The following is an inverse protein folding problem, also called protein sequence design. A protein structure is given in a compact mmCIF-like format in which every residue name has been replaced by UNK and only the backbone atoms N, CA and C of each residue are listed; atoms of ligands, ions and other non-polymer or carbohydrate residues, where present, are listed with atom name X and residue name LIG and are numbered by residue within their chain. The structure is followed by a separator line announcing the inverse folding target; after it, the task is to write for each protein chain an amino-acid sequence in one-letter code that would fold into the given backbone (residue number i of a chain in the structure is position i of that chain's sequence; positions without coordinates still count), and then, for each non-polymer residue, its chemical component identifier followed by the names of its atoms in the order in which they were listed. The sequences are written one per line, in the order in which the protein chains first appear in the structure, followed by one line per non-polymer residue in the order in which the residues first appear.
data_IF_463225016115
#
_entry.id   IF_463225016115
#
_cell.length_a   1.000
_cell.length_b   1.000
_cell.length_c   1.000
_cell.angle_alpha   90.00
_cell.angle_beta   90.00
_cell.angle_gamma   90.00
#
_symmetry.space_group_name_H-M   'P 1'
#
loop_
_entity.id
_entity.type
_entity.pdbx_description
1 polymer ?
#
# COMPACT_ATOMS: atom_id res chain seq x y z
N UNK A 1 -43.22 41.96 19.57
CA UNK A 1 -42.62 42.22 17.73
C UNK A 1 -41.99 40.74 17.69
N UNK A 2 -41.98 39.88 17.29
CA UNK A 2 -41.51 38.08 17.02
C UNK A 2 -40.43 38.82 16.23
N UNK A 3 -39.21 38.18 16.71
CA UNK A 3 -38.30 38.22 16.21
C UNK A 3 -38.50 37.28 14.88
N UNK A 4 -37.91 37.80 13.58
CA UNK A 4 -38.15 37.28 12.10
C UNK A 4 -37.08 36.11 12.07
N UNK A 5 -36.82 35.11 12.29
CA UNK A 5 -36.24 34.03 11.74
C UNK A 5 -35.77 34.28 10.25
N UNK A 6 -34.50 34.74 10.39
CA UNK A 6 -33.68 34.60 8.93
C UNK A 6 -33.61 33.73 8.42
N UNK A 7 -35.20 32.93 7.36
CA UNK A 7 -34.83 32.16 6.66
C UNK A 7 -33.67 31.53 6.09
N UNK A 8 -33.24 30.91 6.40
CA UNK A 8 -31.75 29.89 5.33
C UNK A 8 -32.22 30.00 4.01
N UNK A 9 -31.57 30.30 3.06
CA UNK A 9 -32.13 29.80 1.48
C UNK A 9 -31.83 28.42 1.22
N UNK A 10 -33.17 27.92 0.67
CA UNK A 10 -32.73 26.87 0.09
C UNK A 10 -31.90 26.44 -0.89
N UNK A 11 -30.94 25.54 -0.24
CA UNK A 11 -29.91 25.28 -1.03
C UNK A 11 -30.08 23.51 -1.28
N UNK A 12 -29.99 23.14 -2.51
CA UNK A 12 -30.23 21.06 -3.22
C UNK A 12 -29.15 20.98 -1.76
N UNK A 13 -28.07 21.30 -1.75
CA UNK A 13 -27.49 20.45 -0.93
C UNK A 13 -27.71 20.48 0.08
N UNK A 14 -28.21 21.17 1.24
CA UNK A 14 -28.86 21.44 2.75
C UNK A 14 -29.88 20.78 2.23
N UNK A 15 -30.35 19.93 1.58
CA UNK A 15 -31.73 19.29 1.29
C UNK A 15 -31.48 17.94 1.38
N UNK A 16 -30.33 17.85 0.12
CA UNK A 16 -29.98 16.38 0.36
C UNK A 16 -29.01 16.26 1.70
N UNK A 17 -28.09 17.10 2.94
CA UNK A 17 -28.29 16.71 3.67
C UNK A 17 -28.79 16.10 5.06
N UNK A 18 -30.37 16.86 5.42
CA UNK A 18 -31.53 17.15 6.05
C UNK A 18 -31.81 15.88 5.57
N UNK A 19 -31.75 15.43 3.89
CA UNK A 19 -32.49 14.41 3.46
C UNK A 19 -31.91 13.05 4.24
N UNK A 20 -30.45 13.02 3.91
CA UNK A 20 -29.63 11.61 4.21
C UNK A 20 -29.51 11.55 6.08
N UNK A 21 -30.71 12.86 7.04
CA UNK A 21 -29.97 12.40 8.33
C UNK A 21 -31.17 11.64 8.61
N UNK A 22 -32.30 12.40 7.83
CA UNK A 22 -33.90 11.50 8.12
C UNK A 22 -34.02 10.29 7.69
N UNK A 23 -33.18 9.91 6.26
CA UNK A 23 -33.28 8.46 5.97
C UNK A 23 -32.62 7.60 6.91
N UNK A 24 -31.41 8.26 7.20
CA UNK A 24 -30.69 7.18 8.27
C UNK A 24 -31.15 6.75 9.39
N UNK A 25 -31.99 8.10 10.13
CA UNK A 25 -32.89 8.36 11.55
C UNK A 25 -34.49 7.03 11.47
N UNK A 26 -35.06 7.10 10.61
CA UNK A 26 -36.34 6.73 10.11
C UNK A 26 -36.34 5.69 9.17
N UNK A 27 -35.51 5.83 8.14
CA UNK A 27 -35.59 4.75 7.19
C UNK A 27 -35.98 5.42 5.99
N UNK A 28 -36.47 5.01 4.62
CA UNK A 28 -36.96 5.62 3.18
C UNK A 28 -38.58 5.41 3.20
N UNK A 29 -39.39 5.59 3.36
CA UNK A 29 -40.73 5.66 3.75
C UNK A 29 -41.80 6.63 3.04
N UNK A 30 -42.49 6.89 2.40
CA UNK A 30 -43.79 7.60 1.64
C UNK A 30 -43.69 8.85 1.99
N UNK A 31 -43.45 9.15 3.17
CA UNK A 31 -43.40 10.64 4.09
C UNK A 31 -41.88 10.78 4.54
N UNK A 32 -41.18 10.29 3.77
CA UNK A 32 -39.79 10.70 3.68
C UNK A 32 -39.48 12.42 3.11
N UNK A 33 -40.56 12.94 2.05
CA UNK A 33 -40.52 14.34 1.48
C UNK A 33 -41.50 15.38 2.39
N UNK A 34 -42.36 14.61 2.86
CA UNK A 34 -42.69 15.81 3.92
C UNK A 34 -42.28 16.33 5.71
N UNK A 35 -41.67 15.44 5.85
CA UNK A 35 -40.91 15.04 7.24
C UNK A 35 -39.91 16.22 6.79
N UNK A 36 -39.19 15.64 5.31
CA UNK A 36 -38.26 16.83 5.10
C UNK A 36 -38.46 18.32 4.63
N UNK A 37 -39.84 18.46 4.08
CA UNK A 37 -40.16 19.77 4.04
C UNK A 37 -40.59 20.33 5.52
N UNK A 38 -40.99 19.56 6.13
CA UNK A 38 -41.42 20.36 7.75
C UNK A 38 -40.01 20.97 8.29
N UNK A 39 -39.18 20.24 8.46
CA UNK A 39 -37.61 20.72 8.96
C UNK A 39 -37.05 21.85 8.08
N UNK A 40 -37.22 21.99 7.31
CA UNK A 40 -37.26 23.58 6.23
C UNK A 40 -38.05 24.34 6.82
N UNK A 41 -39.08 23.92 7.40
CA UNK A 41 -40.48 24.69 7.35
C UNK A 41 -40.72 25.54 6.19
N UNK A 42 -41.07 24.30 4.92
CA UNK A 42 -41.22 24.79 3.69
C UNK A 42 -42.61 23.70 3.44
N UNK A 43 -43.58 23.93 1.95
CA UNK A 43 -44.38 23.05 1.50
C UNK A 43 -43.96 22.19 0.89
N UNK A 44 -43.77 20.57 0.82
CA UNK A 44 -43.69 19.57 -0.17
C UNK A 44 -43.52 20.09 -1.49
N UNK A 45 -44.18 20.83 -2.09
CA UNK A 45 -44.69 21.40 -3.39
C UNK A 45 -42.96 21.95 -3.68
N UNK A 46 -42.79 23.25 -2.73
CA UNK A 46 -41.43 24.11 -2.69
C UNK A 46 -39.98 23.29 -2.64
N UNK A 47 -39.99 21.84 -2.38
CA UNK A 47 -39.09 20.89 -2.27
C UNK A 47 -38.95 20.47 -4.34
N UNK A 48 -40.27 20.18 -4.79
CA UNK A 48 -39.77 20.14 -6.40
C UNK A 48 -39.05 20.80 -6.93
N UNK A 49 -39.05 22.28 -6.39
CA UNK A 49 -38.29 23.21 -7.14
C UNK A 49 -36.99 22.91 -6.86
N UNK A 50 -36.33 21.83 -6.31
CA UNK A 50 -34.57 21.34 -5.77
C UNK A 50 -34.72 20.02 -6.68
N UNK A 51 -35.76 19.07 -7.15
CA UNK A 51 -36.02 17.58 -7.28
C UNK A 51 -36.89 17.58 -7.93
N UNK A 52 -37.10 15.97 -8.86
CA UNK A 52 -38.27 16.37 -9.90
C UNK A 52 -38.99 15.50 -9.35
N UNK A 53 -38.68 14.21 -8.15
CA UNK A 53 -39.40 13.50 -7.42
C UNK A 53 -38.69 12.54 -6.56
N UNK A 54 -39.18 11.58 -5.78
CA UNK A 54 -38.56 11.29 -4.34
C UNK A 54 -37.64 10.34 -5.34
N UNK A 55 -37.39 10.08 -6.87
CA UNK A 55 -35.94 8.90 -7.10
C UNK A 55 -35.05 9.78 -7.21
N UNK A 56 -34.98 11.17 -7.77
CA UNK A 56 -34.22 12.11 -8.55
C UNK A 56 -33.37 12.46 -6.68
N UNK A 57 -34.22 12.73 -5.64
CA UNK A 57 -33.71 13.07 -4.10
C UNK A 57 -32.79 11.86 -3.56
N UNK A 58 -33.27 10.61 -4.05
CA UNK A 58 -32.69 9.35 -3.69
C UNK A 58 -31.49 9.54 -4.50
N UNK A 59 -31.57 9.16 -5.76
CA UNK A 59 -30.21 9.59 -7.06
C UNK A 59 -28.80 10.81 -5.98
N UNK A 60 -29.97 12.19 -5.78
CA UNK A 60 -28.85 13.17 -5.45
C UNK A 60 -28.10 12.91 -4.07
N UNK A 61 -28.98 11.87 -2.85
CA UNK A 61 -28.31 11.44 -1.75
C UNK A 61 -27.44 10.58 -1.84
N UNK A 62 -27.53 9.36 -3.02
CA UNK A 62 -26.42 8.67 -3.67
C UNK A 62 -25.28 8.78 -4.12
N UNK A 63 -25.64 9.72 -5.25
CA UNK A 63 -24.60 9.82 -5.65
C UNK A 63 -23.43 10.84 -4.64
N UNK A 64 -23.99 11.60 -4.09
CA UNK A 64 -22.58 12.37 -2.86
C UNK A 64 -22.18 11.52 -2.04
N UNK A 65 -23.22 10.51 -1.33
CA UNK A 65 -22.38 9.04 -0.99
C UNK A 65 -21.59 8.33 -1.80
N UNK A 66 -21.95 8.09 -2.76
CA UNK A 66 -21.03 7.72 -3.92
C UNK A 66 -19.31 8.26 -3.92
N UNK A 67 -19.96 9.79 -4.22
CA UNK A 67 -18.99 10.77 -4.54
C UNK A 67 -17.93 10.80 -3.40
N UNK A 68 -18.48 11.10 -1.72
CA UNK A 68 -17.47 10.76 -0.64
C UNK A 68 -17.21 9.41 -0.40
N UNK A 69 -17.62 8.72 -0.90
CA UNK A 69 -16.87 6.99 -0.77
C UNK A 69 -16.13 6.80 -1.44
N UNK A 70 -16.11 7.60 -2.76
CA UNK A 70 -14.95 7.63 -3.82
C UNK A 70 -13.60 8.08 -3.96
N UNK A 71 -14.11 9.16 -3.15
CA UNK A 71 -12.91 10.43 -2.65
C UNK A 71 -12.23 9.39 -1.51
N UNK A 72 -12.69 9.27 -0.63
CA UNK A 72 -11.90 7.88 0.56
C UNK A 72 -11.56 7.05 -0.37
N UNK A 73 -12.08 6.60 -0.80
CA UNK A 73 -11.52 5.15 -2.48
C UNK A 73 -10.68 5.37 -3.11
N UNK A 74 -10.68 7.05 -3.71
CA UNK A 74 -9.75 7.06 -4.80
C UNK A 74 -8.37 7.44 -3.91
N UNK A 75 -7.42 7.39 -2.27
CA UNK A 75 -6.39 7.77 -2.03
C UNK A 75 -5.42 7.16 -2.99
N UNK A 76 -5.43 6.06 -3.57
CA UNK A 76 -4.77 5.19 -4.02
C UNK A 76 -4.99 5.24 -5.72
N UNK A 77 -4.48 4.71 -6.56
CA UNK A 77 -4.64 4.37 -8.00
C UNK A 77 -5.12 3.29 -8.24
N UNK A 78 -5.45 2.18 -7.57
CA UNK A 78 -6.20 0.88 -7.62
C UNK A 78 -7.61 1.24 -7.25
N UNK A 79 -7.68 2.17 -6.66
CA UNK A 79 -9.41 2.46 -6.56
C UNK A 79 -9.96 2.76 -7.59
N UNK A 80 -9.75 3.93 -8.54
CA UNK A 80 -10.15 4.13 -9.89
C UNK A 80 -9.47 2.98 -10.73
N UNK A 81 -8.87 2.28 -11.03
CA UNK A 81 -9.01 1.37 -11.60
C UNK A 81 -9.53 -0.07 -10.98
N UNK A 82 -9.67 -0.77 -10.04
CA UNK A 82 -10.66 -1.66 -9.86
C UNK A 82 -12.61 -1.25 -10.38
N UNK A 83 -12.75 -0.08 -9.96
CA UNK A 83 -14.38 0.80 -9.93
C UNK A 83 -14.40 0.62 -11.99
N UNK A 84 -13.18 1.11 -12.46
CA UNK A 84 -13.67 0.63 -14.23
C UNK A 84 -13.64 -0.50 -14.71
N UNK A 85 -12.23 -1.47 -14.02
CA UNK A 85 -12.25 -2.71 -14.44
C UNK A 85 -13.12 -3.56 -14.19
N UNK A 86 -14.29 -3.37 -13.04
CA UNK A 86 -15.05 -4.27 -12.38
C UNK A 86 -16.17 -3.36 -13.14
N UNK A 87 -16.77 -2.75 -13.51
CA UNK A 87 -18.15 -1.90 -14.21
C UNK A 87 -17.69 -1.82 -15.99
N UNK A 88 -16.53 -2.24 -16.22
CA UNK A 88 -16.66 -2.18 -17.42
C UNK A 88 -17.11 -3.92 -18.15
N UNK A 89 -16.92 -4.53 -17.05
CA UNK A 89 -16.49 -6.08 -17.40
C UNK A 89 -18.17 -6.58 -16.91
N UNK A 90 -18.88 -5.54 -16.27
CA UNK A 90 -20.12 -6.34 -15.90
C UNK A 90 -20.16 -6.71 -14.55
N UNK A 91 -18.92 -6.41 -13.66
CA UNK A 91 -19.32 -7.00 -12.32
C UNK A 91 -19.50 -6.11 -11.49
N UNK A 92 -19.54 -7.01 -10.28
CA UNK A 92 -20.33 -6.21 -8.77
C UNK A 92 -18.79 -5.94 -8.03
N UNK A 93 -18.69 -4.58 -7.86
CA UNK A 93 -18.03 -4.16 -6.88
C UNK A 93 -18.37 -4.01 -5.32
N UNK A 94 -17.70 -4.50 -4.69
CA UNK A 94 -18.08 -4.18 -3.10
C UNK A 94 -16.67 -3.49 -2.69
N UNK A 95 -17.60 -2.12 -2.15
CA UNK A 95 -17.12 -1.36 -1.65
C UNK A 95 -17.16 -1.65 0.30
N UNK A 96 -16.17 -1.01 0.41
CA UNK A 96 -16.33 -1.18 2.07
C UNK A 96 -15.43 -0.21 3.04
N UNK A 97 -16.36 0.65 3.62
CA UNK A 97 -16.05 1.63 4.29
C UNK A 97 -16.08 1.04 5.98
N UNK A 98 -14.91 1.33 6.54
CA UNK A 98 -14.11 0.63 7.62
C UNK A 98 -12.57 0.08 7.94
N UNK A 99 -12.01 -0.35 8.83
CA UNK A 99 -10.65 -0.98 8.94
C UNK A 99 -11.00 -2.51 8.84
N UNK A 100 -9.90 -2.91 8.40
CA UNK A 100 -9.74 -4.43 7.74
C UNK A 100 -9.86 -5.68 9.03
N UNK A 101 -9.22 -5.27 10.03
CA UNK A 101 -9.29 -5.72 11.53
C UNK A 101 -10.31 -5.12 12.38
N UNK A 102 -11.24 -4.70 12.23
CA UNK A 102 -12.79 -4.26 13.12
C UNK A 102 -13.99 -4.71 12.82
N UNK A 103 -14.26 -5.41 13.72
CA UNK A 103 -14.39 -5.24 15.34
C UNK A 103 -13.40 -6.55 15.40
N UNK A 104 -12.97 -6.97 14.59
CA UNK A 104 -12.15 -8.36 14.95
C UNK A 104 -11.15 -8.85 13.65
N UNK A 105 -10.31 -9.41 13.68
CA UNK A 105 -9.12 -9.91 12.43
C UNK A 105 -10.11 -10.54 11.54
N UNK A 106 -11.05 -11.20 11.98
CA UNK A 106 -11.79 -12.36 11.45
C UNK A 106 -12.94 -11.31 10.02
N UNK A 107 -12.86 -9.93 10.21
CA UNK A 107 -13.60 -8.86 9.28
C UNK A 107 -13.37 -9.07 7.46
N UNK A 108 -12.45 -9.52 7.39
CA UNK A 108 -12.20 -9.54 5.65
C UNK A 108 -12.99 -11.31 5.20
N UNK A 109 -12.96 -12.20 6.26
CA UNK A 109 -13.62 -13.36 6.09
C UNK A 109 -14.94 -13.10 6.18
N UNK A 110 -15.49 -12.46 7.24
CA UNK A 110 -17.10 -12.47 7.61
C UNK A 110 -17.80 -11.83 6.03
N UNK A 111 -16.79 -10.45 5.86
CA UNK A 111 -17.31 -10.32 4.36
C UNK A 111 -17.32 -11.00 3.47
N UNK A 112 -16.60 -11.86 2.90
CA UNK A 112 -16.03 -13.44 1.81
C UNK A 112 -17.62 -13.85 1.96
N UNK A 113 -17.95 -14.13 3.57
CA UNK A 113 -18.85 -15.32 3.76
C UNK A 113 -20.18 -14.52 3.51
N UNK A 114 -20.48 -13.24 3.83
CA UNK A 114 -21.64 -12.54 3.66
C UNK A 114 -21.86 -12.09 2.35
N UNK A 115 -21.15 -11.63 1.61
CA UNK A 115 -21.23 -11.57 0.49
C UNK A 115 -21.06 -12.37 -1.06
N UNK A 116 -20.44 -13.39 -0.56
CA UNK A 116 -20.40 -14.52 -1.52
C UNK A 116 -18.94 -13.74 -2.80
N UNK A 117 -18.09 -13.23 -1.74
CA UNK A 117 -16.70 -12.22 -2.58
C UNK A 117 -16.28 -13.85 -3.47
N UNK A 118 -15.74 -13.31 -4.70
CA UNK A 118 -15.33 -14.09 -5.46
C UNK A 118 -13.61 -14.11 -5.78
N UNK A 119 -13.40 -12.32 -5.43
CA UNK A 119 -11.95 -11.84 -5.31
C UNK A 119 -11.67 -11.09 -4.56
N UNK A 120 -10.97 -11.63 -3.55
CA UNK A 120 -10.47 -10.59 -2.44
C UNK A 120 -9.23 -9.70 -2.85
N UNK A 121 -9.59 -8.57 -2.59
CA UNK A 121 -7.67 -7.57 -2.68
C UNK A 121 -7.39 -7.48 -1.53
N UNK A 122 -5.93 -7.97 -1.48
CA UNK A 122 -5.05 -7.46 -0.08
C UNK A 122 -4.02 -7.23 -0.13
N UNK A 123 -3.65 -6.54 0.89
CA UNK A 123 -2.07 -5.85 0.70
C UNK A 123 -0.90 -7.19 1.29
N UNK A 124 0.32 -7.30 0.90
CA UNK A 124 1.31 -8.17 1.95
C UNK A 124 1.52 -7.87 3.47
N UNK A 125 1.01 -6.39 3.35
CA UNK A 125 0.97 -5.77 5.23
C UNK A 125 0.01 -6.41 6.00
N UNK A 126 -1.57 -6.21 4.83
CA UNK A 126 -2.46 -6.22 5.64
C UNK A 126 -2.59 -8.22 5.88
N UNK A 127 -1.96 -8.88 5.09
CA UNK A 127 -1.97 -10.39 5.29
C UNK A 127 -0.57 -11.06 6.17
N UNK A 128 0.49 -10.45 6.84
CA UNK A 128 1.48 -10.00 7.87
C UNK A 128 -0.01 -9.96 9.22
N UNK A 129 -0.32 -9.08 9.29
CA UNK A 129 -1.19 -8.34 10.51
C UNK A 129 -2.21 -9.18 10.41
N UNK A 130 -3.02 -10.26 9.49
CA UNK A 130 -3.75 -11.23 9.70
C UNK A 130 -3.85 -12.21 10.33
N UNK A 131 -1.86 -12.51 9.45
CA UNK A 131 -1.87 -13.96 10.01
C UNK A 131 -1.11 -14.00 11.50
N UNK A 132 -0.33 -12.58 12.32
CA UNK A 132 -0.34 -12.75 13.51
C UNK A 132 -1.36 -12.53 14.29
N UNK A 133 -2.45 -12.53 13.97
CA UNK A 133 -3.77 -12.73 14.66
C UNK A 133 -4.52 -13.84 14.94
N UNK A 134 -3.63 -15.04 14.46
CA UNK A 134 -4.14 -16.27 14.79
C UNK A 134 -4.94 -16.63 13.17
N UNK A 135 -4.80 -18.02 12.86
CA UNK A 135 -6.12 -18.74 11.88
C UNK A 135 -7.79 -18.93 12.27
N UNK A 136 -7.84 -18.63 13.34
CA UNK A 136 -9.31 -19.77 14.03
C UNK A 136 -9.93 -18.73 13.23
N UNK A 137 -10.24 -16.99 13.50
CA UNK A 137 -11.44 -16.27 12.52
C UNK A 137 -11.04 -16.75 11.15
N UNK A 138 -9.85 -17.21 10.61
CA UNK A 138 -10.01 -17.59 8.84
C UNK A 138 -10.63 -19.11 9.00
N UNK A 139 -10.39 -19.80 10.04
CA UNK A 139 -11.13 -20.79 9.92
C UNK A 139 -12.98 -20.95 10.45
N UNK A 140 -13.41 -19.58 10.94
CA UNK A 140 -14.71 -19.45 11.48
C UNK A 140 -15.19 -19.10 10.75
N UNK A 141 -15.23 -19.36 9.55
CA UNK A 141 -15.78 -18.41 8.16
C UNK A 141 -15.90 -18.84 6.67
N UNK A 142 -17.18 -19.44 5.78
CA UNK A 142 -17.26 -19.92 5.05
C UNK A 142 -16.72 -18.77 3.57
N UNK A 143 -15.47 -19.55 2.90
CA UNK A 143 -14.73 -18.69 1.87
C UNK A 143 -14.84 -19.70 0.44
N UNK A 144 -15.97 -20.31 0.45
CA UNK A 144 -16.08 -21.56 -0.87
C UNK A 144 -16.03 -20.90 -1.89
N UNK A 145 -16.74 -19.59 -1.64
CA UNK A 145 -16.85 -18.53 -2.87
C UNK A 145 -15.53 -17.86 -3.55
N UNK A 146 -14.79 -17.84 -2.78
CA UNK A 146 -13.10 -17.12 -3.10
C UNK A 146 -12.50 -18.03 -4.13
N UNK A 147 -12.68 -17.32 -5.30
CA UNK A 147 -11.17 -18.15 -6.46
C UNK A 147 -10.15 -17.78 -6.22
N UNK A 148 -9.82 -16.78 -6.04
CA UNK A 148 -8.46 -15.63 -6.10
C UNK A 148 -8.45 -14.72 -5.65
N UNK A 149 -7.20 -14.11 -4.87
CA UNK A 149 -6.45 -13.07 -4.02
C UNK A 149 -6.04 -12.40 -5.57
N UNK A 150 -6.13 -10.63 -4.88
CA UNK A 150 -5.58 -10.04 -6.11
C UNK A 150 -4.54 -9.27 -5.12
N UNK A 151 -3.45 -9.22 -4.97
CA UNK A 151 -2.13 -7.91 -4.46
C UNK A 151 -1.14 -7.44 -5.37
N UNK A 152 -0.93 -6.56 -4.74
CA UNK A 152 -0.14 -5.58 -5.19
C UNK A 152 0.57 -4.23 -4.01
N UNK A 153 1.07 -3.40 -4.66
CA UNK A 153 2.20 -2.25 -3.67
C UNK A 153 3.03 -2.53 -3.17
N UNK A 154 3.54 -3.95 -2.75
CA UNK A 154 5.12 -4.06 -2.00
C UNK A 154 5.23 -5.57 -2.35
N UNK A 155 6.54 -6.02 -2.20
CA UNK A 155 7.13 -6.99 -2.34
C UNK A 155 6.31 -8.29 -1.03
N UNK A 156 6.43 -9.07 -1.39
CA UNK A 156 5.94 -10.33 -0.67
C UNK A 156 6.89 -10.77 -0.01
N UNK A 157 6.86 -11.07 1.34
CA UNK A 157 7.71 -11.91 2.34
C UNK A 157 6.85 -13.95 2.07
N UNK A 158 7.94 -14.77 1.79
CA UNK A 158 7.71 -16.04 1.58
C UNK A 158 6.40 -16.64 3.05
N UNK A 159 6.70 -15.98 4.02
CA UNK A 159 5.89 -16.86 5.16
C UNK A 159 4.31 -16.35 5.24
N UNK A 160 4.14 -14.36 4.42
CA UNK A 160 3.37 -14.10 4.69
C UNK A 160 2.20 -14.72 3.03
N UNK A 161 2.93 -15.22 2.15
CA UNK A 161 2.44 -15.75 0.86
C UNK A 161 2.06 -16.95 1.18
N UNK A 162 2.53 -17.80 1.66
CA UNK A 162 1.99 -19.56 1.98
C UNK A 162 0.92 -19.28 3.02
N UNK A 163 1.06 -18.21 3.98
CA UNK A 163 0.05 -18.73 4.96
C UNK A 163 -1.60 -17.90 4.04
N UNK A 164 -1.07 -16.96 3.25
CA UNK A 164 -2.55 -16.47 2.05
C UNK A 164 -3.22 -17.82 1.43
N UNK A 165 -2.04 -18.42 0.87
CA UNK A 165 -2.19 -19.36 0.08
C UNK A 165 -2.87 -20.95 0.52
N UNK A 166 -2.26 -21.47 1.87
CA UNK A 166 -2.65 -22.53 2.53
C UNK A 166 -3.46 -22.66 3.16
N UNK A 167 -3.70 -21.41 4.62
CA UNK A 167 -4.22 -20.84 5.49
C UNK A 167 -5.42 -20.34 4.81
N UNK A 168 -5.58 -19.48 3.77
CA UNK A 168 -6.22 -18.44 3.88
C UNK A 168 -7.22 -18.66 2.32
N UNK A 169 -6.27 -19.56 1.96
CA UNK A 169 -6.77 -20.28 0.13
C UNK A 169 -6.95 -21.72 0.19
N UNK A 170 -6.63 -22.37 1.20
CA UNK A 170 -7.14 -23.71 1.67
C UNK A 170 -6.12 -24.54 0.74
N UNK A 171 -4.63 -23.72 0.13
CA UNK A 171 -3.72 -24.18 -1.13
C UNK A 171 -4.72 -24.66 -2.54
N UNK A 172 -5.62 -23.77 -2.51
CA UNK A 172 -6.62 -23.82 -3.62
C UNK A 172 -6.69 -22.63 -4.80
N UNK A 173 -6.45 -21.44 -3.84
CA UNK A 173 -6.87 -19.85 -4.19
C UNK A 173 -5.71 -19.70 -4.61
N UNK A 174 -5.26 -19.23 -6.08
CA UNK A 174 -4.13 -18.12 -6.42
C UNK A 174 -4.40 -16.98 -6.19
N UNK A 175 -2.80 -16.89 -5.90
CA UNK A 175 -2.64 -15.10 -5.37
C UNK A 175 -2.34 -14.33 -6.58
N UNK A 176 -3.06 -13.52 -7.40
CA UNK A 176 -2.77 -12.83 -8.19
C UNK A 176 -2.10 -11.68 -8.16
N UNK A 177 -0.68 -12.12 -7.78
CA UNK A 177 0.57 -11.01 -7.47
C UNK A 177 0.29 -10.01 -8.67
N UNK A 178 0.95 -8.88 -8.25
CA UNK A 178 0.77 -7.86 -10.02
C UNK A 178 1.74 -6.51 -9.71
N UNK A 179 2.55 -6.25 -9.92
CA UNK A 179 3.17 -4.85 -9.69
C UNK A 179 2.98 -3.63 -11.60
N UNK A 180 2.50 -2.50 -10.72
CA UNK A 180 2.08 -1.69 -11.59
C UNK A 180 2.54 -0.05 -10.83
N UNK A 181 2.05 0.93 -10.98
CA UNK A 181 1.84 1.99 -10.07
C UNK A 181 0.77 3.11 -11.04
N UNK A 182 1.03 4.22 -9.83
CA UNK A 182 -0.07 5.02 -10.43
C UNK A 182 0.42 5.67 -12.20
N UNK A 183 1.85 5.76 -12.53
CA UNK A 183 2.12 6.26 -14.07
C UNK A 183 1.99 5.52 -14.67
N UNK A 184 1.93 4.30 -14.37
CA UNK A 184 1.78 2.99 -15.17
C UNK A 184 0.03 2.88 -15.52
N UNK A 185 -0.82 3.00 -14.65
CA UNK A 185 -2.22 3.42 -14.75
C UNK A 185 -2.83 1.86 -15.00
N UNK A 186 -2.18 0.66 -14.51
CA UNK A 186 -2.72 -0.52 -14.62
C UNK A 186 -1.46 -1.56 -13.63
N UNK A 187 -1.14 -2.50 -14.90
CA UNK A 187 -0.11 -3.47 -14.25
C UNK A 187 1.03 -3.80 -15.35
N UNK A 188 2.18 -3.64 -14.91
CA UNK A 188 3.48 -3.83 -15.89
C UNK A 188 3.69 -5.59 -15.87
N UNK A 189 3.69 -6.10 -14.38
CA UNK A 189 3.66 -7.43 -14.34
C UNK A 189 2.93 -7.74 -13.78
N UNK A 190 2.27 -8.90 -14.23
CA UNK A 190 1.12 -9.93 -13.29
C UNK A 190 1.06 -11.57 -13.70
N UNK A 191 0.96 -12.22 -13.07
CA UNK A 191 0.96 -14.02 -13.06
C UNK A 191 0.36 -14.16 -14.14
N UNK A 192 0.44 -14.99 -14.64
CA UNK A 192 -0.69 -15.83 -15.75
C UNK A 192 -1.10 -17.04 -14.83
N UNK A 193 -2.13 -17.34 -14.60
CA UNK A 193 -2.92 -18.18 -13.73
C UNK A 193 -3.02 -19.77 -14.87
N UNK A 194 -2.77 -19.50 -16.01
CA UNK A 194 -2.44 -20.74 -16.57
C UNK A 194 -0.90 -21.38 -16.52
N UNK A 195 -0.13 -20.91 -15.82
CA UNK A 195 1.32 -21.16 -15.80
C UNK A 195 1.72 -21.56 -14.43
N UNK A 196 0.52 -21.34 -13.41
CA UNK A 196 0.31 -21.45 -11.68
C UNK A 196 0.77 -20.22 -11.30
N UNK A 197 0.86 -20.14 -10.34
CA UNK A 197 1.39 -18.87 -9.28
C UNK A 197 2.76 -19.79 -8.89
N UNK A 198 3.92 -18.70 -8.90
CA UNK A 198 5.07 -19.29 -8.16
C UNK A 198 5.00 -18.23 -6.61
N UNK A 199 5.37 -18.88 -5.06
CA UNK A 199 5.70 -17.38 -3.83
C UNK A 199 6.43 -16.27 -4.70
N UNK A 200 6.26 -15.37 -3.80
CA UNK A 200 6.49 -14.49 -3.95
C UNK A 200 6.60 -13.51 -5.64
N UNK A 201 6.70 -14.08 -6.82
CA UNK A 201 7.08 -13.48 -8.24
C UNK A 201 5.57 -13.39 -8.34
N UNK A 202 5.85 -11.95 -8.89
CA UNK A 202 5.18 -10.91 -9.66
C UNK A 202 4.65 -11.61 -11.37
N UNK A 203 4.93 -12.82 -11.38
CA UNK A 203 4.58 -13.32 -12.98
C UNK A 203 5.58 -13.05 -13.88
N UNK A 204 5.44 -12.31 -14.69
CA UNK A 204 6.26 -11.75 -16.04
C UNK A 204 5.35 -10.67 -16.78
N UNK A 205 5.80 -10.26 -17.86
CA UNK A 205 5.39 -8.73 -18.75
C UNK A 205 3.62 -9.27 -19.03
N UNK A 206 2.61 -7.97 -18.41
CA UNK A 206 1.72 -7.87 -18.61
C UNK A 206 1.41 -8.44 -20.48
N UNK A 207 0.12 -7.71 -20.89
CA UNK A 207 -0.23 -7.82 -22.08
C UNK A 207 -0.15 -6.76 -22.67
N UNK A 208 0.72 -6.59 -24.07
CA UNK A 208 0.94 -4.85 -24.62
C UNK A 208 1.98 -4.56 -23.74
N UNK A 209 3.01 -4.70 -22.92
CA UNK A 209 3.60 -4.31 -22.11
C UNK A 209 5.45 -4.78 -22.27
N UNK A 210 5.95 -3.92 -22.76
CA UNK A 210 7.51 -4.44 -23.01
C UNK A 210 8.49 -4.06 -22.25
N UNK A 211 8.47 -4.90 -20.86
CA UNK A 211 9.70 -4.82 -20.01
C UNK A 211 10.73 -5.16 -20.25
N UNK A 212 11.63 -4.52 -19.29
CA UNK A 212 13.42 -5.14 -19.66
C UNK A 212 13.64 -5.24 -18.32
N UNK A 213 14.82 -5.79 -17.75
CA UNK A 213 15.81 -5.54 -16.60
C UNK A 213 17.17 -5.04 -16.52
N UNK A 214 17.80 -3.97 -16.27
CA UNK A 214 19.12 -3.76 -16.73
C UNK A 214 19.59 -3.30 -16.06
N UNK A 215 21.39 -3.39 -16.25
CA UNK A 215 22.25 -2.48 -15.31
C UNK A 215 22.34 -1.25 -15.18
N UNK A 216 23.13 -0.64 -14.63
CA UNK A 216 23.67 1.13 -14.44
C UNK A 216 23.45 1.34 -16.37
N UNK A 217 24.58 1.17 -16.53
CA UNK A 217 25.00 1.38 -18.39
C UNK A 217 23.53 0.99 -19.28
N UNK A 218 22.51 0.76 -18.60
CA UNK A 218 21.24 0.63 -19.76
C UNK A 218 21.34 -0.73 -20.28
N UNK A 219 22.33 -2.27 -19.97
CA UNK A 219 22.34 -3.34 -20.93
C UNK A 219 21.49 -4.48 -20.33
N UNK A 220 20.58 -5.46 -20.44
CA UNK A 220 20.27 -5.90 -20.42
C UNK A 220 20.58 -6.76 -19.45
N UNK A 221 19.98 -7.45 -18.18
CA UNK A 221 20.36 -8.43 -17.47
C UNK A 221 19.89 -9.53 -17.48
N UNK A 222 18.71 -9.61 -18.42
CA UNK A 222 17.56 -10.76 -18.12
C UNK A 222 18.34 -11.82 -18.22
N UNK A 223 17.79 -13.03 -17.99
CA UNK A 223 18.52 -14.40 -17.86
C UNK A 223 19.79 -14.56 -17.17
N UNK A 224 20.25 -13.52 -16.14
CA UNK A 224 21.70 -13.34 -15.59
C UNK A 224 21.38 -13.75 -13.83
N UNK A 225 20.32 -14.54 -13.82
CA UNK A 225 19.79 -13.76 -12.19
C UNK A 225 19.98 -12.90 -11.71
N UNK A 226 20.71 -11.71 -12.15
CA UNK A 226 20.94 -10.10 -11.71
C UNK A 226 19.79 -9.50 -11.55
N UNK A 227 19.70 -8.86 -10.02
CA UNK A 227 18.57 -7.77 -9.80
C UNK A 227 19.40 -6.83 -11.05
N UNK A 228 18.61 -5.82 -11.75
CA UNK A 228 19.11 -4.60 -12.45
C UNK A 228 17.05 -3.76 -12.53
N UNK A 229 17.27 -2.62 -13.09
CA UNK A 229 16.50 -1.78 -13.07
C UNK A 229 15.26 -2.01 -13.95
N UNK A 230 13.66 -2.27 -13.21
CA UNK A 230 13.20 -2.07 -14.69
C UNK A 230 12.88 -1.09 -15.33
N UNK A 231 13.16 -1.40 -16.41
CA UNK A 231 12.67 -0.83 -17.51
C UNK A 231 11.05 -0.81 -18.71
N UNK A 232 10.69 0.03 -19.22
CA UNK A 232 9.91 -0.39 -20.24
C UNK A 232 9.95 0.52 -21.40
N UNK A 233 10.53 -0.59 -22.39
CA UNK A 233 11.01 -0.25 -24.13
C UNK A 233 9.95 0.30 -25.42
N UNK A 234 8.80 -0.02 -24.66
CA UNK A 234 7.73 0.77 -25.46
C UNK A 234 6.66 1.47 -24.73
N UNK A 235 5.64 2.15 -25.45
CA UNK A 235 4.86 3.18 -24.58
C UNK A 235 2.94 1.96 -24.72
N UNK A 236 2.88 1.59 -23.71
CA UNK A 236 1.78 0.72 -23.31
C UNK A 236 0.22 1.59 -22.87
N UNK A 237 -0.73 1.04 -23.44
CA UNK A 237 -2.30 1.85 -23.28
C UNK A 237 -2.09 2.32 -21.61
N UNK A 238 -1.79 1.86 -20.77
CA UNK A 238 -2.28 2.30 -19.42
C UNK A 238 -1.44 3.44 -19.19
N UNK A 239 -0.54 4.03 -20.22
CA UNK A 239 0.67 5.23 -19.82
C UNK A 239 0.79 6.26 -19.51
N UNK A 240 0.76 6.51 -18.71
CA UNK A 240 0.72 8.26 -18.26
C UNK A 240 1.05 9.39 -19.23
N UNK A 241 0.57 10.25 -19.41
CA UNK A 241 0.68 11.47 -20.46
C UNK A 241 1.58 12.52 -19.93
N UNK A 242 2.03 12.42 -18.81
CA UNK A 242 2.69 13.74 -17.49
C UNK A 242 2.64 13.87 -16.60
N UNK A 243 2.45 14.47 -16.16
CA UNK A 243 2.45 15.29 -14.74
C UNK A 243 1.64 16.52 -15.09
N UNK A 244 0.52 16.43 -14.18
CA UNK A 244 -0.14 17.78 -14.77
C UNK A 244 0.16 18.86 -14.29
N UNK A 245 0.27 20.14 -15.40
CA UNK A 245 1.14 21.57 -15.24
C UNK A 245 2.56 21.18 -15.41
N UNK A 246 2.98 20.21 -15.25
CA UNK A 246 4.43 20.06 -15.17
C UNK A 246 5.32 18.97 -15.89
N UNK A 247 4.80 18.86 -17.26
CA UNK A 247 5.75 18.14 -17.89
C UNK A 247 7.06 17.57 -18.58
N UNK A 248 7.80 18.35 -18.32
CA UNK A 248 9.04 18.18 -18.12
C UNK A 248 9.31 17.31 -16.49
N UNK A 249 9.19 17.90 -15.47
CA UNK A 249 9.13 16.94 -14.40
C UNK A 249 8.55 15.81 -14.87
N UNK A 250 7.79 14.89 -15.52
CA UNK A 250 7.90 13.73 -15.96
C UNK A 250 8.97 13.20 -16.94
N UNK A 251 9.42 14.42 -17.82
CA UNK A 251 10.20 13.65 -18.35
C UNK A 251 11.86 13.28 -17.76
N UNK A 252 11.73 14.57 -16.66
CA UNK A 252 13.24 14.07 -16.23
C UNK A 252 13.05 13.05 -14.97
N UNK A 253 11.99 12.84 -14.52
CA UNK A 253 11.72 11.77 -13.63
C UNK A 253 11.79 10.39 -14.46
N UNK A 254 11.29 10.18 -15.31
CA UNK A 254 10.89 8.56 -15.89
C UNK A 254 11.85 8.26 -17.27
N UNK A 255 12.27 9.28 -17.70
CA UNK A 255 13.41 9.40 -19.37
C UNK A 255 14.62 9.51 -19.18
N UNK A 256 14.91 10.22 -18.23
CA UNK A 256 16.41 10.84 -18.30
C UNK A 256 17.24 9.78 -17.82
N UNK A 257 17.09 8.86 -17.37
CA UNK A 257 17.97 7.73 -16.70
C UNK A 257 18.21 7.00 -17.80
N UNK A 258 17.34 6.06 -18.25
CA UNK A 258 17.96 5.52 -19.66
C UNK A 258 17.11 5.91 -20.91
N UNK A 259 18.24 6.28 -21.24
CA UNK A 259 17.76 7.13 -23.32
C UNK A 259 16.78 5.92 -24.00
N UNK A 260 15.71 6.41 -24.07
CA UNK A 260 14.61 6.06 -25.05
C UNK A 260 13.87 4.67 -24.02
N UNK A 261 13.91 4.75 -22.70
CA UNK A 261 13.61 3.83 -22.16
C UNK A 261 12.92 4.31 -20.94
N UNK A 262 11.54 3.75 -20.38
CA UNK A 262 10.73 4.48 -19.33
C UNK A 262 11.47 4.11 -18.02
N UNK A 263 11.83 4.61 -17.30
CA UNK A 263 12.10 3.85 -15.76
C UNK A 263 11.44 3.77 -14.71
N UNK A 264 10.91 2.69 -13.97
CA UNK A 264 9.81 2.40 -13.44
C UNK A 264 10.22 2.47 -12.35
N UNK A 265 11.79 2.56 -11.42
CA UNK A 265 12.63 2.69 -10.45
C UNK A 265 12.13 1.98 -8.90
N UNK A 266 11.80 0.90 -9.53
CA UNK A 266 11.79 -0.63 -8.96
C UNK A 266 13.26 -1.53 -9.45
N UNK A 267 13.91 -2.36 -8.42
CA UNK A 267 14.58 -3.91 -8.89
C UNK A 267 13.27 -5.02 -9.03
N UNK A 268 14.17 -5.08 -10.43
CA UNK A 268 13.46 -6.56 -10.77
C UNK A 268 14.71 -7.57 -10.77
N UNK A 269 14.33 -8.82 -11.05
CA UNK A 269 15.11 -10.04 -11.11
C UNK A 269 14.33 -11.16 -11.85
N UNK A 270 15.21 -11.64 -13.09
CA UNK A 270 14.30 -12.41 -13.65
C UNK A 270 15.26 -13.82 -13.54
N UNK A 271 14.54 -15.00 -13.51
CA UNK A 271 15.48 -16.30 -12.57
C UNK A 271 15.26 -16.95 -14.45
N UNK A 272 16.16 -18.24 -13.65
CA UNK A 272 16.30 -18.81 -14.83
C UNK A 272 15.25 -19.56 -15.61
N UNK A 273 14.29 -19.69 -14.85
CA UNK A 273 12.72 -20.07 -15.73
C UNK A 273 12.43 -19.03 -16.26
N UNK A 274 12.38 -17.57 -16.22
CA UNK A 274 11.79 -16.27 -16.69
C UNK A 274 10.65 -15.83 -15.97
N UNK A 275 10.76 -15.91 -14.37
CA UNK A 275 9.73 -15.69 -13.51
C UNK A 275 10.00 -14.47 -12.94
N UNK A 276 9.73 -13.30 -12.77
CA UNK A 276 9.92 -11.73 -12.23
C UNK A 276 9.70 -11.48 -11.04
N UNK A 277 10.11 -11.18 -10.20
CA UNK A 277 10.66 -10.85 -8.83
C UNK A 277 10.90 -9.29 -8.24
N UNK A 278 10.56 -8.49 -7.68
CA UNK A 278 10.50 -7.29 -7.26
C UNK A 278 11.40 -7.31 -6.18
N UNK A 279 12.23 -6.32 -6.09
CA UNK A 279 13.27 -6.23 -5.17
C UNK A 279 13.01 -4.77 -4.08
N UNK A 280 11.54 -4.28 -4.65
CA UNK A 280 11.32 -2.99 -4.27
C UNK A 280 12.27 -1.51 -4.63
N UNK A 281 12.02 -0.67 -3.93
CA UNK A 281 12.21 1.04 -4.69
C UNK A 281 13.98 0.88 -5.42
N UNK A 282 13.96 1.27 -6.75
CA UNK A 282 15.62 0.93 -6.68
C UNK A 282 16.32 2.06 -6.15
N UNK A 283 15.57 3.63 -5.58
CA UNK A 283 16.08 4.54 -5.00
C UNK A 283 16.20 4.52 -3.53
N UNK A 284 15.59 3.31 -3.09
CA UNK A 284 15.75 2.79 -1.74
C UNK A 284 16.90 1.64 -1.37
N UNK A 285 17.40 1.26 -1.90
CA UNK A 285 18.20 0.07 -1.83
C UNK A 285 19.54 0.27 -1.68
N UNK A 286 20.14 -0.40 -0.65
CA UNK A 286 21.62 -0.42 -0.18
C UNK A 286 22.93 -1.01 -1.09
N UNK A 287 24.13 -0.75 -1.50
CA UNK A 287 24.73 -1.29 -1.96
C UNK A 287 25.93 -1.68 -1.03
N UNK A 288 25.60 -3.19 -0.44
CA UNK A 288 27.00 -3.09 0.61
C UNK A 288 27.75 -4.49 -0.37
N UNK A 289 29.06 -3.68 0.04
CA UNK A 289 30.18 -4.79 -0.75
C UNK A 289 29.91 -5.32 -2.40
N UNK A 290 29.22 -4.34 -2.63
CA UNK A 290 29.16 -4.63 -4.30
C UNK A 290 27.38 -5.18 -4.88
N UNK A 291 26.97 -5.69 -3.54
CA UNK A 291 25.67 -5.84 -3.73
C UNK A 291 24.02 -5.72 -3.30
N UNK A 292 23.49 -5.40 -3.82
CA UNK A 292 22.28 -4.51 -4.06
C UNK A 292 21.36 -5.78 -3.74
N UNK A 293 20.71 -5.03 -1.67
CA UNK A 293 19.70 -5.37 -1.33
C UNK A 293 18.61 -3.88 -0.72
N UNK A 294 17.39 -4.76 -0.98
CA UNK A 294 15.82 -4.35 -0.80
C UNK A 294 16.48 -3.81 1.06
N UNK A 295 16.25 -2.50 1.69
CA UNK A 295 15.80 -2.55 2.89
C UNK A 295 14.94 -3.95 3.71
N UNK A 296 14.06 -4.09 2.80
CA UNK A 296 12.83 -4.73 3.33
C UNK A 296 13.04 -5.96 3.47
N UNK A 297 14.14 -6.70 3.27
CA UNK A 297 14.84 -8.21 2.88
C UNK A 297 15.59 -8.07 4.52
N UNK A 298 16.64 -6.81 4.87
CA UNK A 298 17.33 -7.04 6.12
C UNK A 298 16.17 -7.15 6.83
N UNK A 299 15.08 -6.19 6.83
CA UNK A 299 13.86 -5.53 7.67
C UNK A 299 13.28 -6.93 8.35
N UNK A 300 12.93 -7.69 7.19
CA UNK A 300 12.32 -9.36 7.31
C UNK A 300 12.96 -10.05 8.18
N UNK A 301 14.36 -10.43 8.13
CA UNK A 301 15.39 -10.86 9.07
C UNK A 301 15.52 -10.59 10.38
N UNK A 302 15.27 -9.28 10.75
CA UNK A 302 15.46 -8.48 11.55
C UNK A 302 13.87 -8.87 12.22
N UNK A 303 13.23 -8.55 11.73
CA UNK A 303 11.51 -8.90 12.59
C UNK A 303 11.74 -10.63 12.63
N UNK A 304 12.02 -11.19 12.14
CA UNK A 304 12.89 -12.96 13.21
C UNK A 304 13.13 -12.80 14.18
N UNK A 305 13.79 -11.83 15.07
CA UNK A 305 14.45 -11.45 15.49
C UNK A 305 13.10 -11.75 17.32
N UNK A 306 13.09 -12.72 18.48
CA UNK A 306 11.84 -12.59 19.72
C UNK A 306 12.59 -10.86 20.13
N UNK A 307 11.34 -10.49 20.34
CA UNK A 307 11.85 -8.91 21.06
C UNK A 307 11.77 -7.52 20.42
N UNK A 308 11.90 -7.99 19.07
CA UNK A 308 11.33 -6.71 18.04
C UNK A 308 10.17 -6.46 17.24
N UNK A 309 9.40 -5.76 17.22
CA UNK A 309 8.40 -5.36 16.61
C UNK A 309 8.48 -4.93 15.45
N UNK A 310 8.89 -3.75 14.96
CA UNK A 310 9.27 -3.39 14.20
C UNK A 310 10.77 -3.18 13.90
N UNK A 311 11.35 -2.61 12.64
CA UNK A 311 12.60 -2.70 12.22
C UNK A 311 12.51 -1.43 11.02
N UNK A 312 13.53 -0.65 10.74
CA UNK A 312 13.81 0.32 9.37
C UNK A 312 15.27 0.12 9.49
N UNK A 313 16.16 -0.43 7.86
CA UNK A 313 16.86 -0.84 7.31
C UNK A 313 17.18 0.42 6.27
N UNK A 314 18.25 0.60 6.36
CA UNK A 314 18.94 2.16 5.67
C UNK A 314 20.50 1.77 5.54
N UNK A 315 20.76 2.47 4.43
CA UNK A 315 22.57 2.51 3.82
C UNK A 315 23.28 3.85 4.09
N UNK A 316 23.69 3.54 5.00
CA UNK A 316 25.12 4.67 5.20
C UNK A 316 26.68 4.85 4.98
N UNK A 317 26.55 5.51 4.45
CA UNK A 317 27.89 6.35 3.61
C UNK A 317 29.03 6.02 4.38
N UNK A 318 29.77 5.02 4.50
CA UNK A 318 31.59 4.21 4.33
C UNK A 318 32.74 5.06 3.75
N UNK A 319 33.43 5.41 4.38
CA UNK A 319 34.37 5.71 3.59
C UNK A 319 35.23 4.81 2.71
N UNK A 320 35.49 3.46 3.64
CA UNK A 320 36.28 2.16 2.48
C UNK A 320 35.51 1.49 2.04
N UNK A 321 34.23 1.00 2.69
CA UNK A 321 32.61 0.04 2.27
C UNK A 321 32.37 0.66 1.30
N UNK A 322 32.18 2.18 0.82
CA UNK A 322 31.09 2.60 0.52
C UNK A 322 29.69 3.12 1.15
N UNK A 323 28.79 1.80 1.15
CA UNK A 323 27.60 1.73 1.93
C UNK A 323 27.71 0.22 3.05
N UNK A 324 27.32 0.83 3.96
CA UNK A 324 26.68 -0.46 5.28
C UNK A 324 25.31 -0.30 5.94
N UNK A 325 25.12 -1.20 6.26
CA UNK A 325 23.51 -1.12 7.03
C UNK A 325 23.94 -0.43 8.20
N UNK A 326 22.63 0.04 8.27
CA UNK A 326 22.35 0.71 9.79
C UNK A 326 21.04 0.37 10.15
N UNK A 327 20.62 0.16 11.36
CA UNK A 327 19.44 -0.33 11.43
C UNK A 327 18.38 0.36 12.91
N UNK A 328 17.45 0.39 12.38
CA UNK A 328 16.91 1.24 13.88
C UNK A 328 15.48 0.07 14.06
N UNK A 329 15.76 -0.40 15.10
CA UNK A 329 14.54 -1.25 16.10
C UNK A 329 13.67 -0.62 16.96
N UNK A 330 12.42 -0.93 16.79
CA UNK A 330 11.72 -0.76 18.09
C UNK A 330 11.02 -2.04 18.83
N UNK A 331 11.71 -2.28 19.64
CA UNK A 331 11.57 -3.39 20.89
C UNK A 331 9.84 -3.60 21.45
N UNK A 332 9.76 -4.90 21.83
CA UNK A 332 8.34 -5.16 21.96
C UNK A 332 7.72 -4.11 23.46
N UNK A 333 9.01 -3.95 24.66
CA UNK A 333 8.63 -3.21 25.28
C UNK A 333 9.11 -2.08 25.58
N UNK A 334 9.34 -1.03 24.07
CA UNK A 334 10.28 -0.14 24.22
C UNK A 334 11.64 -0.13 24.53
N UNK A 335 12.01 1.23 24.16
CA UNK A 335 14.22 0.94 24.84
C UNK A 335 14.22 0.35 25.89
N UNK A 336 15.12 -0.20 26.03
CA UNK A 336 15.41 -0.72 27.54
C UNK A 336 16.78 0.18 28.20
N UNK A 337 16.25 0.99 29.13
CA UNK A 337 17.78 1.49 29.75
C UNK A 337 18.50 0.31 30.38
N UNK A 338 18.92 -0.46 30.57
CA UNK A 338 19.48 -1.22 30.44
C UNK A 338 20.50 -1.95 29.40
N UNK A 339 21.89 -1.40 29.89
CA UNK A 339 22.81 -1.28 28.57
C UNK A 339 23.10 -2.76 28.22
N UNK A 340 22.90 -3.55 29.43
CA UNK A 340 23.13 -5.13 28.83
C UNK A 340 22.49 -5.78 27.62
N UNK A 341 20.65 -5.52 27.80
CA UNK A 341 20.02 -5.83 27.63
C UNK A 341 19.65 -5.38 25.97
N UNK A 342 20.05 -4.22 25.80
CA UNK A 342 20.34 -3.71 24.74
C UNK A 342 21.56 -3.84 23.73
N UNK A 343 22.48 -4.49 24.58
CA UNK A 343 23.62 -5.14 23.65
C UNK A 343 23.50 -6.95 23.32
N UNK A 344 22.68 -7.21 24.38
CA UNK A 344 22.45 -8.54 23.89
C UNK A 344 21.26 -8.48 22.45
N UNK A 345 20.50 -8.02 22.21
CA UNK A 345 19.70 -7.36 21.27
C UNK A 345 20.11 -7.16 20.07
N UNK A 346 21.30 -6.00 20.52
CA UNK A 346 21.46 -5.84 19.20
C UNK A 346 22.52 -6.97 18.42
N UNK A 347 23.61 -7.55 19.42
CA UNK A 347 23.87 -8.88 18.45
C UNK A 347 23.15 -9.65 18.45
N UNK A 348 21.99 -9.79 19.06
CA UNK A 348 20.97 -11.19 17.59
C UNK A 348 20.39 -10.81 16.24
N UNK A 349 20.12 -9.38 16.97
CA UNK A 349 19.84 -8.48 15.14
C UNK A 349 21.20 -8.33 13.82
N UNK A 350 21.81 -8.52 14.64
CA UNK A 350 23.57 -8.77 14.03
C UNK A 350 23.53 -9.61 13.45
N UNK A 351 23.26 -11.03 14.16
CA UNK A 351 23.55 -12.42 13.75
C UNK A 351 22.50 -12.87 13.10
N UNK A 352 20.79 -11.99 13.38
CA UNK A 352 20.47 -12.92 12.38
C UNK A 352 20.35 -12.09 10.81
N UNK A 353 21.11 -11.01 10.63
CA UNK A 353 21.39 -10.47 9.32
C UNK A 353 22.74 -10.90 9.14
N UNK A 354 23.58 -11.53 9.41
CA UNK A 354 24.52 -12.45 8.95
C UNK A 354 24.06 -14.04 8.69
N UNK A 355 23.10 -14.20 9.62
CA UNK A 355 22.96 -15.65 8.85
C UNK A 355 22.25 -15.34 7.45
N UNK A 356 21.55 -14.55 7.54
CA UNK A 356 20.77 -14.31 6.01
C UNK A 356 21.79 -13.99 5.27
N UNK A 357 22.34 -12.92 4.99
CA UNK A 357 23.37 -12.17 3.90
C UNK A 357 24.84 -12.76 3.89
N UNK A 358 24.85 -13.25 5.15
CA UNK A 358 26.05 -13.26 4.95
C UNK A 358 27.31 -12.27 6.09
N UNK A 359 28.35 -12.72 6.81
CA UNK A 359 29.09 -11.32 6.85
C UNK A 359 29.42 -9.92 6.64
N UNK A 360 29.21 -10.01 5.44
CA UNK A 360 29.69 -8.60 4.51
C UNK A 360 28.52 -7.85 5.02
N UNK A 361 26.74 -8.03 5.69
CA UNK A 361 26.01 -7.87 5.80
C UNK A 361 25.80 -7.21 7.16
N UNK A 362 26.59 -7.86 7.72
CA UNK A 362 26.64 -7.16 9.73
C UNK A 362 26.15 -6.03 9.82
N UNK A 363 25.07 -5.39 10.33
CA UNK A 363 25.05 -3.85 10.41
C UNK A 363 26.08 -2.83 11.24
N UNK A 364 26.56 -1.68 10.89
CA UNK A 364 27.59 -1.19 11.28
C UNK A 364 27.02 -0.56 12.39
N UNK A 365 25.88 -0.43 12.55
CA UNK A 365 24.86 0.20 13.37
C UNK A 365 23.72 -0.17 13.71
N UNK A 366 22.92 -0.29 14.93
CA UNK A 366 22.07 -0.55 15.43
C UNK A 366 21.24 0.11 16.46
N UNK A 367 20.32 0.55 16.58
CA UNK A 367 19.74 1.58 17.27
C UNK A 367 18.61 1.22 18.01
N UNK A 368 17.81 1.65 19.09
CA UNK A 368 16.53 0.88 20.00
C UNK A 368 15.67 2.56 19.37
N UNK A 369 14.36 2.34 18.93
CA UNK A 369 13.53 3.64 19.14
C UNK A 369 12.21 3.24 20.14
N UNK A 370 11.23 4.28 20.11
CA UNK A 370 10.08 4.27 21.07
C UNK A 370 9.24 3.83 19.81
N UNK A 371 9.20 4.46 18.45
CA UNK A 371 8.77 4.44 17.36
C UNK A 371 9.47 4.66 15.84
N UNK A 372 9.30 4.29 14.80
CA UNK A 372 9.53 4.51 13.92
C UNK A 372 8.75 5.86 12.90
N UNK A 373 9.17 6.16 12.17
CA UNK A 373 8.32 7.48 11.35
C UNK A 373 7.67 6.67 10.17
N UNK A 374 6.55 6.52 10.38
CA UNK A 374 5.70 6.19 9.36
C UNK A 374 4.77 6.71 8.88
N UNK A 375 3.98 6.25 7.88
CA UNK A 375 2.94 7.08 6.70
C UNK A 375 1.26 7.19 7.91
N UNK A 376 0.32 7.49 7.66
CA UNK A 376 -1.05 7.35 7.98
C UNK A 376 -1.47 6.02 8.03
N UNK A 377 -1.18 4.99 7.02
CA UNK A 377 -0.97 3.73 6.34
C UNK A 377 0.01 2.79 7.04
N UNK A 378 0.93 3.22 8.29
CA UNK A 378 1.46 2.40 8.50
C UNK A 378 3.19 1.96 7.63
N UNK A 379 2.83 2.68 6.47
CA UNK A 379 4.17 2.49 6.16
C UNK A 379 5.52 2.92 6.60
N UNK A 380 6.67 2.87 6.81
CA UNK A 380 7.71 3.51 7.55
C UNK A 380 8.53 4.15 6.29
N UNK A 381 8.58 5.32 6.66
CA UNK A 381 9.23 6.28 5.35
C UNK A 381 11.28 6.38 5.43
N UNK A 382 11.58 5.41 5.28
CA UNK A 382 13.05 5.02 4.73
C UNK A 382 13.94 6.27 4.59
N UNK A 383 13.53 7.10 3.69
CA UNK A 383 14.15 7.97 2.90
C UNK A 383 14.36 8.86 4.48
N UNK A 384 13.20 9.53 5.63
CA UNK A 384 13.30 10.51 6.75
C UNK A 384 14.40 9.96 7.50
N UNK A 385 14.03 8.50 7.45
CA UNK A 385 15.82 7.98 8.58
C UNK A 385 16.90 7.80 8.00
N UNK A 386 17.08 7.88 6.89
CA UNK A 386 18.29 8.25 5.93
C UNK A 386 18.63 9.36 6.07
N UNK A 387 18.12 10.13 6.04
CA UNK A 387 18.22 11.80 5.69
C UNK A 387 18.85 11.92 7.31
N UNK A 388 17.96 11.64 8.41
CA UNK A 388 18.31 12.04 9.79
C UNK A 388 19.61 11.44 10.00
N UNK A 389 19.94 9.82 9.89
CA UNK A 389 20.46 9.50 10.61
C UNK A 389 22.25 9.62 9.68
N UNK A 390 21.85 10.74 8.28
CA UNK A 390 23.15 10.96 7.34
C UNK A 390 23.57 12.39 7.56
N UNK A 391 22.58 13.31 8.71
CA UNK A 391 22.38 14.78 8.61
C UNK A 391 22.18 15.64 7.91
N UNK A 392 21.79 14.96 6.61
CA UNK A 392 20.77 15.49 5.71
C UNK A 392 19.03 16.15 6.14
N UNK A 393 18.94 17.09 5.38
CA UNK A 393 17.43 17.58 5.55
C UNK A 393 16.39 15.75 4.95
N UNK A 394 15.44 16.16 5.78
CA UNK A 394 14.15 14.89 5.23
C UNK A 394 13.54 15.12 4.51
N UNK A 395 12.76 16.57 4.27
CA UNK A 395 12.37 17.49 2.80
C UNK A 395 10.77 17.15 3.79
N UNK A 396 10.05 17.06 3.16
CA UNK A 396 8.77 16.86 2.95
C UNK A 396 8.22 15.83 4.25
N UNK A 397 7.71 16.38 5.28
CA UNK A 397 7.13 15.72 6.16
C UNK A 397 5.77 15.13 6.15
N UNK A 398 4.73 16.19 5.80
CA UNK A 398 3.41 16.03 5.62
C UNK A 398 2.57 14.94 5.85
N UNK A 399 3.28 13.82 5.42
CA UNK A 399 2.32 13.03 5.21
C UNK A 399 2.95 11.51 6.21
N UNK A 400 3.78 12.29 7.10
CA UNK A 400 3.66 11.48 8.67
C UNK A 400 3.12 11.58 9.86
N UNK A 401 2.87 10.55 10.24
CA UNK A 401 1.54 11.31 11.82
C UNK A 401 1.84 11.31 12.59
N UNK A 402 3.19 11.08 12.91
CA UNK A 402 4.22 11.98 13.80
C UNK A 402 5.42 12.19 13.27
N UNK A 403 5.86 13.33 13.29
CA UNK A 403 7.03 13.63 12.72
C UNK A 403 8.33 13.98 13.83
N UNK A 404 7.48 14.17 15.19
CA UNK A 404 8.28 13.89 16.20
C UNK A 404 9.28 12.92 16.67
N UNK A 405 9.02 11.62 15.93
CA UNK A 405 9.83 10.32 16.48
C UNK A 405 10.96 10.17 15.80
N UNK A 406 11.51 11.09 14.81
CA UNK A 406 12.53 11.71 13.88
C UNK A 406 13.67 12.13 14.35
N UNK A 407 13.18 12.74 15.79
CA UNK A 407 14.04 13.14 16.89
C UNK A 407 14.93 12.80 17.73
N UNK A 408 14.45 11.34 18.24
CA UNK A 408 14.66 10.39 18.46
C UNK A 408 16.27 9.54 17.67
N UNK A 409 15.87 9.49 16.16
CA UNK A 409 17.63 9.01 15.14
C UNK A 409 18.29 10.61 15.21
N UNK A 410 19.54 9.98 15.93
CA UNK A 410 20.60 10.89 16.00
C UNK A 410 21.42 10.23 14.26
N UNK A 411 22.40 11.93 13.79
CA UNK A 411 22.92 11.45 12.74
C UNK A 411 24.60 10.38 13.41
N UNK A 412 24.38 9.43 12.71
CA UNK A 412 25.73 8.31 13.03
C UNK A 412 26.87 8.58 12.21
N UNK A 413 28.01 8.74 12.78
CA UNK A 413 29.23 8.83 12.48
C UNK A 413 30.28 7.60 12.64
N UNK A 414 30.35 7.23 11.49
CA UNK A 414 30.46 5.59 10.91
C UNK A 414 32.32 6.05 11.08
N UNK A 415 33.44 5.55 11.73
CA UNK A 415 34.42 6.17 12.25
C UNK A 415 35.69 5.07 10.61
#
# INVERSE_FOLDING_TARGET
MTAARTRTPLRRDAIVEEARVLIARDGLDALTLRRLADSFSVSAPALYAHFRDKEDLLRAVAEREFEELMVRYRGWIMGPWITVAALANGATLVTYDGAPDWPDPGRPWALVERHALTFLGVSPTLVRALAAAGDEDVAAHDRSSLRAFGSTGEPWTTDAWWWLFDVAGNGTRPIVNLSGGTEVGACLLSVNLLAGCVPCSVGGPALGVAVDVVDDDGRSVRGTGRVGELVVDAPWPGMTRGVWGDPQRYLDTYWSRFAGRWWHGDFAEVDDDGRWFLHGRSDDTLNVAGKRIGPAEIESAVLGVPGVVSAAAVGLPHPVKGEVVGIWCVPTGGPSDDPAAGAALADAVGDAVVAAFGKAFRPAHVAFVAALPQTRSAKVVRRAVRARATGADPGDLSTLEDPSVLDAIAPVELG
#
